data_IF_737134267356
#
_entry.id   IF_737134267356
#
_cell.length_a   1.000
_cell.length_b   1.000
_cell.length_c   1.000
_cell.angle_alpha   90.00
_cell.angle_beta   90.00
_cell.angle_gamma   90.00
#
_symmetry.space_group_name_H-M   'P 1'
#
loop_
_entity.id
_entity.type
_entity.pdbx_description
1 polymer ?
#
# COMPACT_ATOMS: atom_id res chain seq x y z
N UNK A 1 22.37 -11.15 15.06
CA UNK A 1 21.60 -10.39 14.48
C UNK A 1 21.83 -10.74 12.81
N UNK A 2 21.12 -11.35 12.12
CA UNK A 2 21.30 -11.55 10.55
C UNK A 2 20.99 -10.88 9.84
N UNK A 3 21.77 -9.54 8.81
CA UNK A 3 21.02 -8.85 7.96
C UNK A 3 20.26 -9.67 7.09
N UNK A 4 18.84 -9.03 6.60
CA UNK A 4 17.59 -9.36 5.61
C UNK A 4 18.11 -8.51 4.63
N UNK A 5 18.43 -9.25 3.25
CA UNK A 5 18.70 -8.98 1.83
C UNK A 5 17.73 -8.18 1.35
N UNK A 6 17.48 -7.07 1.22
CA UNK A 6 17.05 -5.85 0.29
C UNK A 6 17.67 -6.43 -1.26
N UNK A 7 17.57 -7.29 -1.70
CA UNK A 7 17.99 -7.57 -3.14
C UNK A 7 16.37 -7.40 -3.98
N UNK A 8 15.96 -6.96 -4.15
CA UNK A 8 14.90 -6.50 -4.98
C UNK A 8 14.67 -5.24 -5.92
N UNK A 9 15.14 -5.22 -7.12
CA UNK A 9 14.96 -4.29 -8.27
C UNK A 9 13.77 -3.47 -7.71
N UNK A 10 14.73 -1.96 -7.45
CA UNK A 10 13.70 -0.99 -7.15
C UNK A 10 13.35 -0.15 -8.09
N UNK A 11 13.11 -0.56 -9.35
CA UNK A 11 13.05 0.48 -10.52
C UNK A 11 11.63 0.28 -11.07
N UNK A 12 10.36 -0.68 -10.49
CA UNK A 12 9.37 -0.13 -11.13
C UNK A 12 8.16 0.77 -10.14
N UNK A 13 8.49 2.30 -10.82
CA UNK A 13 8.01 3.24 -9.86
C UNK A 13 6.60 2.94 -10.30
N UNK A 14 5.29 2.44 -10.11
CA UNK A 14 3.97 1.79 -10.74
C UNK A 14 2.89 3.08 -10.08
N UNK A 15 3.36 3.86 -9.20
CA UNK A 15 2.20 5.01 -8.52
C UNK A 15 1.89 5.83 -9.31
N UNK A 16 2.65 7.02 -9.83
CA UNK A 16 2.05 7.84 -10.52
C UNK A 16 1.13 7.34 -11.43
N UNK A 17 1.31 6.22 -12.58
CA UNK A 17 0.27 5.73 -13.34
C UNK A 17 -0.62 4.92 -12.88
N UNK A 18 -0.77 4.73 -11.39
CA UNK A 18 -2.23 3.91 -10.74
C UNK A 18 -2.90 5.38 -10.10
N UNK A 19 -1.91 6.08 -9.57
CA UNK A 19 -2.84 7.07 -9.51
C UNK A 19 -3.41 8.34 -10.51
N UNK A 20 -2.91 7.78 -11.93
CA UNK A 20 -3.36 8.48 -12.79
C UNK A 20 -4.81 8.22 -13.69
N UNK A 21 -4.83 7.21 -13.07
CA UNK A 21 -6.09 5.80 -13.77
C UNK A 21 -7.04 5.20 -12.21
N UNK A 22 -7.77 6.12 -11.54
CA UNK A 22 -8.80 5.93 -10.85
C UNK A 22 -9.27 4.75 -10.82
N UNK A 23 -9.67 3.72 -12.10
CA UNK A 23 -10.19 2.42 -11.95
C UNK A 23 -9.03 0.99 -11.57
N UNK A 24 -7.68 2.04 -11.90
CA UNK A 24 -6.57 0.96 -11.91
C UNK A 24 -6.64 0.95 -10.38
N UNK A 25 -6.66 1.94 -9.86
CA UNK A 25 -6.42 2.40 -8.31
C UNK A 25 -7.36 1.55 -7.90
N UNK A 26 -8.63 1.82 -7.55
CA UNK A 26 -9.61 1.07 -6.84
C UNK A 26 -9.63 -0.69 -7.02
N UNK A 27 -9.53 -0.83 -8.31
CA UNK A 27 -8.76 -2.07 -8.34
C UNK A 27 -8.14 -3.50 -7.99
N UNK A 28 -6.70 -2.61 -7.48
CA UNK A 28 -5.74 -2.56 -6.40
C UNK A 28 -6.32 -2.23 -5.36
N UNK A 29 -6.87 -1.36 -4.79
CA UNK A 29 -7.57 -1.37 -3.62
C UNK A 29 -8.41 -2.27 -2.65
N UNK A 30 -8.79 -2.73 -3.84
CA UNK A 30 -10.04 -3.66 -4.12
C UNK A 30 -9.50 -5.53 -3.46
N UNK A 31 -8.34 -5.66 -3.90
CA UNK A 31 -7.46 -6.49 -3.86
C UNK A 31 -7.19 -6.53 -2.41
N UNK A 32 -6.39 -5.23 -2.43
CA UNK A 32 -5.88 -5.10 -0.95
C UNK A 32 -6.33 -5.55 0.25
N UNK A 33 -7.72 -5.04 0.34
CA UNK A 33 -8.66 -4.79 0.86
C UNK A 33 -9.32 -6.01 1.74
N UNK A 34 -9.31 -7.08 0.39
CA UNK A 34 -9.75 -8.65 0.45
C UNK A 34 -8.82 -9.38 1.19
N UNK A 35 -7.27 -8.87 0.88
CA UNK A 35 -6.33 -9.98 1.34
C UNK A 35 -5.96 -9.27 3.17
N UNK A 36 -6.02 -7.78 3.41
CA UNK A 36 -6.02 -7.48 4.56
C UNK A 36 -7.18 -8.32 5.80
N UNK A 37 -8.29 -8.19 5.24
CA UNK A 37 -9.56 -9.18 6.32
C UNK A 37 -8.99 -10.41 6.31
N UNK A 38 -8.26 -10.97 5.60
CA UNK A 38 -7.40 -12.61 6.14
C UNK A 38 -6.70 -12.27 7.46
N UNK A 39 -6.41 -11.80 7.35
CA UNK A 39 -5.07 -11.29 8.96
C UNK A 39 -5.95 -10.79 9.98
N UNK A 40 -6.89 -9.69 9.77
CA UNK A 40 -7.28 -8.45 10.75
C UNK A 40 -7.55 -9.12 12.03
N UNK A 41 -8.29 -10.22 12.43
CA UNK A 41 -8.67 -10.45 13.66
C UNK A 41 -8.08 -11.01 14.03
N UNK A 42 -6.82 -11.86 13.76
CA UNK A 42 -5.73 -12.16 14.07
C UNK A 42 -5.01 -10.91 14.71
N UNK A 43 -4.46 -10.21 13.59
CA UNK A 43 -4.07 -8.62 14.60
C UNK A 43 -4.43 -8.36 15.32
N UNK A 44 -5.83 -8.17 15.96
CA UNK A 44 -6.35 -7.08 16.72
C UNK A 44 -6.16 -7.97 18.04
N UNK A 45 -6.48 -9.48 17.98
CA UNK A 45 -6.88 -10.37 18.89
C UNK A 45 -5.23 -10.53 19.57
N UNK A 46 -4.14 -10.12 18.83
CA UNK A 46 -2.70 -10.65 19.44
C UNK A 46 -1.97 -9.13 19.17
N UNK A 47 -2.63 -8.05 18.87
CA UNK A 47 -2.11 -6.20 19.18
C UNK A 47 -0.65 -6.60 18.36
N UNK A 48 -0.54 -7.64 16.89
CA UNK A 48 0.61 -8.14 16.20
C UNK A 48 0.66 -6.68 14.68
N UNK A 49 2.05 -6.62 14.62
CA UNK A 49 1.88 -6.08 13.27
C UNK A 49 1.97 -6.96 11.93
N UNK A 50 0.55 -5.93 11.20
CA UNK A 50 0.55 -6.77 9.67
C UNK A 50 1.80 -6.47 8.21
N UNK A 51 3.12 -7.06 8.33
CA UNK A 51 4.36 -6.78 7.73
C UNK A 51 3.59 -6.88 6.46
N UNK A 52 3.18 -7.81 6.00
CA UNK A 52 2.59 -9.06 4.96
C UNK A 52 1.48 -7.88 4.22
N UNK A 53 0.93 -7.03 4.83
CA UNK A 53 -0.06 -6.19 4.40
C UNK A 53 0.68 -5.09 4.07
N UNK A 54 1.85 -4.27 5.33
CA UNK A 54 3.01 -3.21 4.46
C UNK A 54 3.67 -3.26 3.40
N UNK A 55 4.09 -5.05 3.11
CA UNK A 55 4.78 -4.95 1.92
C UNK A 55 4.13 -5.21 0.74
N UNK A 56 2.93 -5.41 1.17
CA UNK A 56 1.84 -5.48 -0.01
C UNK A 56 2.21 -3.84 -0.51
N UNK A 57 1.43 -2.92 0.16
CA UNK A 57 1.24 -1.39 -0.41
C UNK A 57 2.75 -1.15 -0.53
N UNK A 58 3.96 -1.42 -0.22
CA UNK A 58 4.99 -0.79 -0.59
C UNK A 58 5.40 -1.36 -2.10
N UNK A 59 4.86 -2.79 -2.03
CA UNK A 59 5.30 -3.07 -3.85
C UNK A 59 4.44 -2.15 -4.81
N UNK A 60 3.03 -1.94 -4.13
CA UNK A 60 2.24 -1.17 -5.15
C UNK A 60 2.76 0.74 -5.04
N UNK A 61 3.43 0.68 -3.99
CA UNK A 61 4.44 2.25 -3.93
C UNK A 61 3.61 2.87 -3.63
N UNK A 62 2.07 2.31 -2.69
CA UNK A 62 1.42 3.29 -1.89
C UNK A 62 1.79 3.85 -0.55
N UNK A 63 2.72 3.43 0.09
CA UNK A 63 3.41 3.56 1.54
C UNK A 63 3.88 5.00 0.95
N UNK A 64 4.39 5.88 -0.57
CA UNK A 64 4.78 6.90 -0.38
C UNK A 64 3.94 7.43 -1.44
N UNK A 65 2.17 7.34 -1.18
CA UNK A 65 1.63 7.84 -2.46
C UNK A 65 1.42 9.33 -2.65
N UNK A 66 1.30 9.74 -1.06
CA UNK A 66 1.42 11.32 -1.24
C UNK A 66 2.72 12.01 -0.91
N UNK A 67 4.01 11.86 -1.24
CA UNK A 67 5.23 11.99 -1.17
C UNK A 67 5.17 12.97 -2.46
N UNK A 68 5.63 14.02 -2.74
CA UNK A 68 5.75 14.41 -4.08
C UNK A 68 6.49 13.80 -5.16
N UNK A 69 6.01 13.51 -5.92
CA UNK A 69 6.65 13.06 -7.50
C UNK A 69 7.81 13.52 -7.48
N UNK A 70 7.89 14.79 -7.53
CA UNK A 70 9.84 15.53 -7.55
C UNK A 70 10.60 15.32 -6.32
N UNK A 71 10.02 14.39 -5.66
CA UNK A 71 10.98 13.62 -3.90
C UNK A 71 10.66 12.27 -4.14
N UNK A 72 10.43 11.95 -5.72
CA UNK A 72 10.66 10.13 -5.84
C UNK A 72 9.23 9.69 -5.31
N UNK A 73 7.72 9.92 -4.85
CA UNK A 73 6.76 9.81 -4.58
C UNK A 73 5.77 9.55 -5.40
N UNK A 74 4.37 9.24 -5.02
CA UNK A 74 2.97 9.07 -5.90
C UNK A 74 2.58 10.57 -6.51
N UNK A 75 2.75 11.49 -5.28
CA UNK A 75 1.85 12.91 -5.78
C UNK A 75 0.39 12.99 -5.42
N UNK A 76 -0.09 11.99 -4.50
CA UNK A 76 -1.70 11.94 -4.61
C UNK A 76 -2.40 13.11 -4.44
N UNK A 77 -3.44 13.42 -4.53
CA UNK A 77 -3.94 14.27 -3.91
C UNK A 77 -4.85 13.65 -3.29
N UNK A 78 -5.54 14.47 -2.10
CA UNK A 78 -6.45 14.52 -1.00
C UNK A 78 -7.21 13.04 -1.34
N UNK A 79 -7.90 13.09 -2.74
CA UNK A 79 -9.01 12.25 -2.74
C UNK A 79 -8.65 10.92 -2.87
N UNK A 80 -7.17 11.11 -3.85
CA UNK A 80 -6.91 9.50 -3.62
C UNK A 80 -5.94 8.90 -2.52
N UNK A 81 -5.50 9.53 -1.72
CA UNK A 81 -4.61 9.35 -0.15
C UNK A 81 -6.08 8.99 0.54
N UNK A 82 -7.68 9.25 0.71
CA UNK A 82 -8.73 9.20 1.43
C UNK A 82 -9.02 7.80 1.14
N UNK A 83 -8.84 7.40 -0.72
CA UNK A 83 -9.10 5.93 -0.82
C UNK A 83 -8.10 4.97 -0.37
N UNK A 84 -6.85 5.32 -0.61
CA UNK A 84 -5.89 4.30 0.28
C UNK A 84 -5.79 3.67 1.48
N UNK A 85 -6.40 5.06 2.22
CA UNK A 85 -6.65 5.23 3.78
C UNK A 85 -7.86 3.95 4.11
N UNK A 86 -8.51 4.12 3.44
CA UNK A 86 -9.83 3.71 3.53
C UNK A 86 -9.82 2.26 3.30
N UNK A 87 -8.80 1.83 2.27
CA UNK A 87 -9.16 0.89 1.86
C UNK A 87 -8.09 0.06 2.46
N UNK A 88 -7.25 0.16 3.16
CA UNK A 88 -6.45 0.02 4.47
C UNK A 88 -7.26 -0.56 5.85
N UNK A 89 -8.68 0.44 6.14
CA UNK A 89 -8.99 0.69 7.15
C UNK A 89 -9.74 -0.03 7.41
N UNK A 90 -10.23 -0.77 5.98
CA UNK A 90 -11.47 -1.70 5.91
C UNK A 90 -11.59 -3.50 6.00
N UNK A 91 -10.15 -3.61 5.64
CA UNK A 91 -9.75 -4.45 6.16
C UNK A 91 -9.24 -5.48 7.54
N UNK A 92 -10.66 -4.86 7.91
CA UNK A 92 -11.07 -5.67 9.39
C UNK A 92 -12.34 -6.54 9.27
#
# INVERSE_FOLDING_TARGET
>A
MSAVPVAGDVRRLVVPHLLARPEQLDAVLGELTQRFAEGAERHDREASFPFENFALLQQHGLVAAVVPASAGGGGASLASARRIVSAAARGE
#
